data_IF_213247542241
#
_entry.id   IF_213247542241
#
_cell.length_a   1.000
_cell.length_b   1.000
_cell.length_c   1.000
_cell.angle_alpha   90.00
_cell.angle_beta   90.00
_cell.angle_gamma   90.00
#
_symmetry.space_group_name_H-M   'P 1'
#
loop_
_entity.id
_entity.type
_entity.pdbx_description
1 polymer ?
#
# COMPACT_ATOMS: atom_id res chain seq x y z
N UNK A 1 -48.95 -21.64 -30.97
CA UNK A 1 -47.60 -21.51 -32.02
C UNK A 1 -46.60 -20.34 -31.94
N UNK A 2 -45.70 -20.12 -30.64
CA UNK A 2 -45.00 -18.95 -30.60
C UNK A 2 -44.06 -19.47 -30.90
N UNK A 3 -43.16 -18.23 -31.88
CA UNK A 3 -42.08 -19.07 -32.91
C UNK A 3 -40.76 -18.57 -31.58
N UNK A 4 -40.01 -19.89 -32.28
CA UNK A 4 -38.61 -19.94 -31.67
C UNK A 4 -37.81 -18.72 -31.74
N UNK A 5 -37.61 -18.25 -30.45
CA UNK A 5 -36.42 -16.98 -30.49
C UNK A 5 -34.99 -17.36 -30.30
N UNK A 6 -34.69 -17.76 -31.55
CA UNK A 6 -32.85 -18.19 -31.54
C UNK A 6 -31.98 -16.93 -31.04
N UNK A 7 -31.92 -17.04 -29.93
CA UNK A 7 -31.12 -16.46 -29.65
C UNK A 7 -29.83 -16.20 -30.14
N UNK A 8 -29.21 -14.67 -31.23
CA UNK A 8 -28.34 -14.66 -32.00
C UNK A 8 -27.16 -14.52 -31.25
N UNK A 9 -26.51 -15.56 -31.38
CA UNK A 9 -25.17 -15.05 -30.67
C UNK A 9 -24.42 -14.17 -31.21
N UNK A 10 -24.06 -13.30 -30.56
CA UNK A 10 -23.37 -11.70 -30.72
C UNK A 10 -21.97 -12.59 -30.61
N UNK A 11 -20.98 -11.88 -31.48
CA UNK A 11 -19.48 -12.96 -31.09
C UNK A 11 -18.65 -11.79 -30.22
N UNK A 12 -19.53 -10.62 -29.80
CA UNK A 12 -19.09 -10.19 -29.28
C UNK A 12 -18.54 -10.44 -27.49
N UNK A 13 -19.50 -11.60 -27.32
CA UNK A 13 -19.17 -12.09 -25.99
C UNK A 13 -18.32 -12.90 -25.88
N UNK A 14 -17.37 -13.86 -26.88
CA UNK A 14 -16.21 -14.29 -26.53
C UNK A 14 -15.36 -13.66 -26.73
N UNK A 15 -15.11 -12.12 -26.87
CA UNK A 15 -14.10 -11.71 -26.70
C UNK A 15 -14.19 -10.86 -25.60
N UNK A 16 -15.03 -10.76 -24.94
CA UNK A 16 -15.42 -9.91 -23.19
C UNK A 16 -14.73 -10.77 -22.65
N UNK A 17 -15.66 -12.24 -22.42
CA UNK A 17 -14.86 -13.24 -21.67
C UNK A 17 -13.73 -13.55 -21.61
N UNK A 18 -12.68 -13.91 -23.29
CA UNK A 18 -11.26 -14.01 -23.10
C UNK A 18 -10.57 -12.62 -22.25
N UNK A 19 -11.13 -11.22 -22.42
CA UNK A 19 -10.27 -10.58 -21.61
C UNK A 19 -10.92 -10.29 -20.38
N UNK A 20 -11.59 -11.02 -19.79
CA UNK A 20 -11.74 -11.22 -17.98
C UNK A 20 -11.28 -12.11 -17.84
N UNK A 21 -11.18 -13.36 -18.51
CA UNK A 21 -9.96 -14.26 -18.41
C UNK A 21 -8.95 -14.03 -18.36
N UNK A 22 -7.72 -13.20 -19.02
CA UNK A 22 -6.41 -12.87 -19.21
C UNK A 22 -6.56 -11.61 -18.28
N UNK A 23 -7.29 -10.85 -17.37
CA UNK A 23 -7.21 -9.80 -16.16
C UNK A 23 -7.13 -10.67 -15.10
N UNK A 24 -7.98 -11.77 -15.37
CA UNK A 24 -8.07 -12.68 -14.31
C UNK A 24 -6.65 -13.12 -13.58
N UNK A 25 -6.41 -14.07 -14.38
CA UNK A 25 -5.03 -14.81 -14.77
C UNK A 25 -3.73 -14.07 -14.65
N UNK A 26 -3.86 -13.09 -15.11
CA UNK A 26 -2.65 -11.73 -14.87
C UNK A 26 -2.62 -11.58 -13.16
N UNK A 27 -3.96 -11.02 -12.65
CA UNK A 27 -4.08 -10.75 -11.18
C UNK A 27 -4.04 -11.65 -10.38
N UNK A 28 -3.75 -12.72 -10.52
CA UNK A 28 -3.81 -14.18 -9.77
C UNK A 28 -1.87 -14.57 -9.89
N UNK A 29 -1.10 -14.04 -11.11
CA UNK A 29 0.11 -14.12 -10.78
C UNK A 29 0.88 -12.73 -10.02
N UNK A 30 -0.03 -11.67 -10.29
CA UNK A 30 0.92 -10.56 -9.59
C UNK A 30 0.50 -10.90 -7.90
N UNK A 31 -0.68 -10.99 -7.50
CA UNK A 31 -0.96 -11.21 -6.32
C UNK A 31 0.05 -12.31 -5.79
N UNK A 32 0.30 -13.76 -6.29
CA UNK A 32 0.71 -14.51 -6.02
C UNK A 32 2.24 -14.33 -5.96
N UNK A 33 3.17 -13.10 -6.84
CA UNK A 33 3.87 -12.95 -6.66
C UNK A 33 4.38 -11.80 -5.84
N UNK A 34 3.35 -11.25 -5.04
CA UNK A 34 3.20 -10.36 -3.72
C UNK A 34 3.15 -11.14 -2.23
N UNK A 35 2.72 -11.91 -2.51
CA UNK A 35 2.33 -13.15 -1.57
C UNK A 35 4.10 -13.86 -1.24
N UNK A 36 4.45 -14.52 -2.29
CA UNK A 36 5.80 -15.10 -1.96
C UNK A 36 7.22 -14.23 -1.76
N UNK A 37 6.72 -12.80 -2.69
CA UNK A 37 7.67 -11.57 -2.00
C UNK A 37 7.70 -11.43 -0.65
N UNK A 38 6.42 -11.29 -0.04
CA UNK A 38 6.21 -11.25 1.66
C UNK A 38 6.68 -12.14 2.25
N UNK A 39 6.29 -13.23 1.77
CA UNK A 39 6.89 -14.44 2.82
C UNK A 39 8.18 -15.00 2.90
N UNK A 40 9.38 -14.48 1.81
CA UNK A 40 10.55 -14.34 1.51
C UNK A 40 11.19 -13.05 2.40
N UNK A 41 10.15 -12.15 2.56
CA UNK A 41 10.68 -11.00 3.14
C UNK A 41 10.49 -11.13 4.93
N UNK A 42 9.63 -11.87 5.27
CA UNK A 42 8.93 -12.34 6.48
C UNK A 42 9.59 -13.38 7.36
N UNK A 43 10.59 -13.81 6.02
CA UNK A 43 11.49 -15.21 6.95
C UNK A 43 12.54 -14.93 7.10
N UNK A 44 12.65 -14.18 6.17
CA UNK A 44 14.57 -13.27 5.99
C UNK A 44 14.64 -12.20 7.69
N UNK A 45 13.31 -11.47 7.51
CA UNK A 45 12.95 -10.41 8.45
C UNK A 45 13.14 -11.36 10.14
N UNK A 46 12.52 -12.41 10.21
CA UNK A 46 12.75 -13.52 11.48
C UNK A 46 13.70 -13.85 11.96
N UNK A 47 14.77 -13.68 11.22
CA UNK A 47 15.93 -14.37 11.11
C UNK A 47 17.59 -13.29 11.12
N UNK A 48 16.60 -11.98 11.05
CA UNK A 48 17.58 -10.76 10.80
C UNK A 48 16.91 -9.83 11.03
N UNK A 49 16.58 -9.78 12.32
CA UNK A 49 15.72 -8.70 12.92
C UNK A 49 16.51 -6.82 12.63
N UNK A 50 15.27 -5.72 12.17
CA UNK A 50 15.72 -4.78 12.03
C UNK A 50 15.74 -3.75 13.01
N UNK A 51 17.13 -3.13 12.89
CA UNK A 51 17.24 -1.79 14.15
C UNK A 51 16.11 -1.37 14.94
N UNK A 52 15.19 -1.17 13.60
CA UNK A 52 13.83 -0.58 14.62
C UNK A 52 12.53 -1.50 14.25
N UNK A 53 12.56 -1.61 15.32
CA UNK A 53 11.35 -3.20 14.85
C UNK A 53 9.91 -3.00 14.15
N UNK A 54 9.08 -1.74 14.35
CA UNK A 54 8.68 -1.76 13.17
C UNK A 54 8.73 -1.71 12.14
N UNK A 55 10.28 -2.01 11.52
CA UNK A 55 10.48 -2.33 10.05
C UNK A 55 10.48 -3.68 9.59
N UNK A 56 10.52 -4.45 10.88
CA UNK A 56 10.19 -6.35 10.41
C UNK A 56 8.24 -6.77 10.38
N UNK A 57 7.53 -5.37 10.27
CA UNK A 57 6.64 -5.52 9.91
C UNK A 57 5.92 -4.67 8.78
N UNK A 58 6.99 -3.86 8.49
CA UNK A 58 6.86 -2.86 7.26
C UNK A 58 7.12 -3.70 6.00
N UNK A 59 8.36 -4.36 5.88
CA UNK A 59 9.07 -4.92 4.70
C UNK A 59 8.29 -5.69 4.04
N UNK A 60 7.77 -6.66 5.47
CA UNK A 60 6.43 -7.67 4.94
C UNK A 60 5.20 -7.25 4.12
N UNK A 61 4.82 -6.28 4.66
CA UNK A 61 3.75 -5.46 3.89
C UNK A 61 3.20 -4.98 2.59
N UNK A 62 5.08 -4.58 2.87
CA UNK A 62 5.50 -3.82 1.18
C UNK A 62 5.62 -5.17 0.17
N UNK A 63 6.28 -6.00 0.72
CA UNK A 63 6.10 -7.32 -0.01
C UNK A 63 4.73 -7.54 -0.70
N UNK A 64 3.78 -7.18 0.15
CA UNK A 64 2.71 -8.11 -0.32
C UNK A 64 2.00 -7.09 -1.57
N UNK A 65 2.39 -5.68 -1.43
CA UNK A 65 1.72 -4.74 -2.44
C UNK A 65 2.88 -4.70 -3.66
N UNK A 66 3.87 -4.30 -3.48
CA UNK A 66 5.18 -4.18 -4.48
C UNK A 66 5.17 -5.24 -4.69
N UNK A 67 5.17 -6.41 -4.68
CA UNK A 67 6.24 -7.82 -5.06
C UNK A 67 7.32 -7.71 -5.37
N UNK A 68 8.13 -8.44 -6.50
CA UNK A 68 9.52 -8.23 -6.41
C UNK A 68 10.45 -7.05 -6.59
N UNK A 69 9.20 -6.09 -6.32
CA UNK A 69 10.13 -4.73 -6.23
C UNK A 69 10.21 -4.36 -4.69
N UNK A 70 9.71 -4.67 -3.84
CA UNK A 70 9.33 -4.43 -2.79
C UNK A 70 10.69 -5.79 -1.60
N UNK A 71 10.90 -6.78 -2.62
CA UNK A 71 11.71 -7.77 -2.48
C UNK A 71 13.32 -7.41 -2.82
N UNK A 72 13.05 -6.82 -3.87
CA UNK A 72 15.15 -6.40 -4.44
C UNK A 72 15.30 -5.06 -3.72
N UNK A 73 14.11 -4.20 -3.34
CA UNK A 73 14.66 -3.31 -2.44
C UNK A 73 14.79 -3.11 -1.08
N UNK A 74 14.09 -4.37 -0.46
CA UNK A 74 14.57 -5.03 0.80
C UNK A 74 16.30 -5.80 0.94
N UNK A 75 16.81 -6.13 0.06
CA UNK A 75 17.82 -6.98 0.39
C UNK A 75 18.70 -5.84 -0.75
N UNK A 76 18.84 -4.74 -0.84
CA UNK A 76 19.29 -4.05 -1.39
C UNK A 76 19.46 -2.66 -0.18
N UNK A 77 18.95 -1.56 0.57
CA UNK A 77 18.76 -1.24 1.09
C UNK A 77 17.77 -1.56 2.64
N UNK A 78 17.14 -2.87 2.66
CA UNK A 78 16.22 -2.74 3.74
C UNK A 78 16.70 -3.52 4.35
N UNK A 79 17.74 -4.91 4.13
CA UNK A 79 18.13 -6.01 5.07
C UNK A 79 19.34 -5.11 5.47
N UNK A 80 19.42 -5.48 7.03
CA UNK A 80 20.51 -5.41 8.10
C UNK A 80 21.63 -6.17 7.82
N UNK A 81 22.86 -6.00 7.61
CA UNK A 81 24.13 -6.61 7.45
C UNK A 81 24.39 -6.95 8.42
N UNK A 82 24.53 -8.37 9.65
CA UNK A 82 25.47 -8.33 10.55
C UNK A 82 26.57 -7.52 11.41
N UNK A 83 27.00 -7.01 9.85
CA UNK A 83 28.77 -6.37 10.46
C UNK A 83 28.17 -4.63 10.30
N UNK A 84 27.10 -4.05 10.00
CA UNK A 84 26.65 -2.37 9.84
C UNK A 84 25.66 -2.55 11.49
N UNK A 85 25.33 -3.54 12.53
CA UNK A 85 24.37 -3.21 13.47
C UNK A 85 24.72 -1.96 14.70
N UNK A 86 26.48 -1.63 15.19
CA UNK A 86 26.83 -0.41 15.30
C UNK A 86 27.13 0.59 14.63
N UNK A 87 27.27 0.69 13.13
CA UNK A 87 27.62 1.78 12.33
C UNK A 87 26.41 2.79 11.99
N UNK A 88 26.73 3.67 11.92
CA UNK A 88 25.71 4.76 10.71
C UNK A 88 25.41 4.50 10.08
N UNK A 89 24.15 4.67 9.19
CA UNK A 89 23.35 4.38 8.24
C UNK A 89 24.60 5.22 7.14
N UNK A 90 25.13 4.50 6.48
CA UNK A 90 25.86 4.43 5.34
C UNK A 90 25.08 4.78 4.12
N UNK A 91 23.75 4.36 3.59
CA UNK A 91 22.81 5.03 2.60
C UNK A 91 22.84 6.18 2.28
N UNK A 92 22.99 6.23 0.74
CA UNK A 92 22.82 7.45 0.59
C UNK A 92 21.38 7.87 0.45
N UNK A 93 21.08 9.32 0.72
CA UNK A 93 20.10 10.09 0.66
C UNK A 93 18.73 9.55 -0.11
N UNK A 94 18.96 9.28 -1.36
CA UNK A 94 17.94 8.52 -2.19
C UNK A 94 17.32 7.49 -1.86
N UNK A 95 18.33 6.44 -1.19
CA UNK A 95 17.85 5.23 -0.09
C UNK A 95 16.98 5.19 1.15
N UNK A 96 17.70 6.37 1.92
CA UNK A 96 17.36 7.00 2.75
C UNK A 96 15.50 7.46 2.72
N UNK A 97 15.35 8.52 1.79
CA UNK A 97 14.09 8.83 1.40
C UNK A 97 13.06 7.84 0.76
N UNK A 98 13.78 6.72 0.01
CA UNK A 98 12.98 5.37 -0.26
C UNK A 98 12.70 4.62 0.94
N UNK A 99 13.28 4.32 1.93
CA UNK A 99 13.22 2.97 3.15
C UNK A 99 12.03 3.86 3.25
N UNK A 100 12.06 5.71 4.08
CA UNK A 100 11.31 6.46 4.80
C UNK A 100 9.83 6.61 4.40
N UNK A 101 9.59 6.51 2.84
CA UNK A 101 8.74 6.12 2.07
C UNK A 101 8.03 4.97 2.04
N UNK A 102 8.50 3.74 2.20
CA UNK A 102 8.50 2.78 2.29
C UNK A 102 8.08 2.23 3.44
N UNK A 103 8.45 2.91 4.55
CA UNK A 103 7.11 3.34 6.31
C UNK A 103 6.05 3.71 5.95
N UNK A 104 5.99 4.69 5.70
CA UNK A 104 4.13 5.36 5.33
C UNK A 104 3.82 4.80 4.72
N UNK A 105 4.35 4.02 4.06
CA UNK A 105 3.42 3.41 2.43
C UNK A 105 2.53 2.12 3.41
N UNK A 106 3.12 1.81 4.08
CA UNK A 106 2.87 0.31 4.75
C UNK A 106 1.54 0.57 5.79
N UNK A 107 1.72 1.32 6.16
CA UNK A 107 1.16 2.18 7.59
C UNK A 107 -0.32 2.37 6.53
N UNK A 108 0.13 3.34 5.88
CA UNK A 108 -1.47 3.48 4.73
C UNK A 108 -2.36 2.41 3.89
N UNK A 109 -0.86 1.82 3.29
CA UNK A 109 -1.57 0.14 2.54
C UNK A 109 -2.11 -0.80 3.51
N UNK A 110 -2.04 -0.95 4.62
CA UNK A 110 -2.17 -1.77 5.92
C UNK A 110 -4.02 -1.40 6.31
N UNK A 111 -3.93 0.04 6.31
CA UNK A 111 -5.19 0.75 6.94
C UNK A 111 -6.25 0.59 5.25
N UNK A 112 -5.71 0.83 4.48
CA UNK A 112 -6.60 0.29 3.11
C UNK A 112 -6.56 -1.10 3.18
N UNK A 113 -5.84 -2.22 2.91
CA UNK A 113 -6.64 -3.29 3.20
C UNK A 113 -7.22 -4.00 4.11
N UNK A 114 -7.55 -3.88 4.92
CA UNK A 114 -8.51 -3.69 6.21
C UNK A 114 -9.71 -2.94 5.75
N UNK A 115 -9.74 -1.91 5.13
CA UNK A 115 -10.70 -0.52 5.16
C UNK A 115 -12.01 -1.38 3.77
N UNK A 116 -11.06 -2.27 2.81
CA UNK A 116 -12.06 -2.53 1.86
C UNK A 116 -12.83 -3.57 2.32
N UNK A 117 -12.31 -4.43 2.44
CA UNK A 117 -13.50 -6.00 3.41
C UNK A 117 -14.50 -4.99 4.24
N UNK A 118 -14.32 -3.94 5.18
CA UNK A 118 -15.32 -3.43 6.23
C UNK A 118 -16.49 -3.22 5.19
N UNK A 119 -16.26 -2.02 3.93
CA UNK A 119 -17.33 -0.99 3.37
C UNK A 119 -17.85 -2.54 3.01
N UNK A 120 -16.92 -3.49 1.76
CA UNK A 120 -17.45 -4.65 1.30
C UNK A 120 -18.73 -5.54 1.88
N UNK A 121 -18.43 -5.60 3.55
CA UNK A 121 -19.34 -6.76 3.81
C UNK A 121 -20.30 -5.97 4.88
N UNK A 122 -20.24 -4.58 5.55
CA UNK A 122 -21.04 -3.74 5.66
C UNK A 122 -21.95 -3.51 4.76
N UNK A 123 -21.62 -2.92 3.48
CA UNK A 123 -22.34 -2.37 2.50
C UNK A 123 -22.42 -0.77 2.73
N UNK A 124 -21.98 0.10 3.27
CA UNK A 124 -21.58 1.22 3.82
C UNK A 124 -21.87 1.99 2.75
N UNK A 125 -23.11 3.09 2.31
CA UNK A 125 -22.67 3.89 1.74
C UNK A 125 -22.44 5.56 1.84
N UNK A 126 -21.70 6.19 1.41
CA UNK A 126 -21.54 7.67 1.78
C UNK A 126 -21.65 8.35 0.43
N UNK A 127 -22.96 9.66 0.83
CA UNK A 127 -23.70 10.22 -0.13
C UNK A 127 -24.23 9.83 -1.53
N UNK A 128 -24.78 8.45 -0.77
CA UNK A 128 -25.15 6.99 -2.45
C UNK A 128 -24.49 6.86 -3.04
N UNK A 129 -22.98 6.76 -2.52
CA UNK A 129 -21.59 6.12 -3.22
C UNK A 129 -21.19 5.38 -2.63
N UNK A 130 -21.05 3.87 -3.28
CA UNK A 130 -19.65 2.51 -2.53
C UNK A 130 -18.55 3.54 -2.61
N UNK A 131 -17.54 4.01 -3.15
CA UNK A 131 -16.54 4.66 -3.67
C UNK A 131 -16.03 5.55 -2.05
N UNK A 132 -16.99 6.49 -2.15
CA UNK A 132 -17.24 7.41 -1.37
C UNK A 132 -16.64 6.72 0.07
N UNK A 133 -17.68 5.71 0.24
CA UNK A 133 -17.37 4.91 1.13
C UNK A 133 -16.06 3.95 1.65
N UNK A 134 -15.53 3.65 0.59
CA UNK A 134 -14.74 3.37 0.43
C UNK A 134 -13.29 4.58 0.62
N UNK A 135 -13.25 5.66 0.13
CA UNK A 135 -12.11 6.41 0.00
C UNK A 135 -12.45 7.00 1.76
N UNK A 136 -13.22 6.82 2.28
CA UNK A 136 -13.41 7.60 4.08
C UNK A 136 -13.28 6.55 4.88
N UNK A 137 -13.56 5.24 4.69
CA UNK A 137 -13.19 4.19 6.04
C UNK A 137 -11.85 3.72 5.24
N UNK A 138 -11.08 3.76 4.39
CA UNK A 138 -10.12 3.61 4.20
C UNK A 138 -9.20 4.65 4.22
N UNK A 139 -9.32 6.27 4.02
CA UNK A 139 -8.73 7.08 4.15
C UNK A 139 -8.16 7.11 6.06
N UNK A 140 -9.34 7.22 6.93
CA UNK A 140 -9.67 6.88 8.12
C UNK A 140 -8.45 6.31 8.81
N UNK A 141 -8.52 4.78 8.06
CA UNK A 141 -7.65 3.53 8.50
C UNK A 141 -6.61 4.00 8.43
N UNK A 142 -6.31 3.97 6.94
CA UNK A 142 -4.92 4.38 6.74
C UNK A 142 -4.03 5.55 7.70
N UNK A 143 -4.69 6.58 7.81
CA UNK A 143 -4.41 8.07 8.88
C UNK A 143 -4.28 7.34 9.88
N UNK A 144 -5.08 6.13 11.00
CA UNK A 144 -4.87 5.92 12.37
C UNK A 144 -3.39 4.71 12.06
N UNK A 145 -3.57 3.92 11.07
CA UNK A 145 -2.17 3.13 10.96
C UNK A 145 -1.00 3.69 10.50
N UNK A 146 -1.05 4.87 9.73
CA UNK A 146 -0.26 5.24 8.97
C UNK A 146 0.82 6.55 10.74
N UNK A 147 -0.25 6.60 11.41
CA UNK A 147 0.04 6.94 12.63
C UNK A 147 0.70 6.36 13.94
N UNK A 148 0.23 5.16 13.72
CA UNK A 148 0.44 4.18 14.65
C UNK A 148 1.90 3.93 14.11
N UNK A 149 2.17 3.47 13.09
CA UNK A 149 3.70 3.13 12.26
C UNK A 149 4.28 4.00 12.64
N UNK A 150 4.50 5.22 12.38
CA UNK A 150 5.19 6.62 12.41
C UNK A 150 5.59 6.84 14.33
N UNK A 151 4.73 6.58 15.23
CA UNK A 151 4.51 6.36 16.51
C UNK A 151 5.80 5.40 17.29
N UNK A 152 5.26 4.33 16.57
CA UNK A 152 6.47 2.91 17.01
C UNK A 152 7.96 3.33 16.53
N UNK A 153 7.96 4.25 15.20
CA UNK A 153 9.41 4.20 14.66
C UNK A 153 9.86 5.86 15.83
N UNK A 154 9.44 6.71 15.86
CA UNK A 154 9.86 7.94 17.12
C UNK A 154 9.97 6.92 18.30
N UNK A 155 9.32 7.15 19.11
CA UNK A 155 8.97 6.91 20.42
C UNK A 155 10.05 6.02 20.85
N UNK A 156 10.60 5.24 20.21
CA UNK A 156 11.70 4.05 21.07
C UNK A 156 13.07 4.93 21.14
N UNK A 157 13.24 5.90 19.88
CA UNK A 157 14.13 6.75 19.78
C UNK A 157 14.44 8.25 21.04
N UNK A 158 13.20 8.66 21.06
CA UNK A 158 12.92 9.53 21.62
C UNK A 158 12.20 9.32 22.96
N UNK A 159 12.55 8.68 24.13
CA UNK A 159 11.58 8.02 25.33
C UNK A 159 11.72 9.05 25.77
N UNK A 160 12.59 10.46 26.19
CA UNK A 160 12.72 11.06 26.79
C UNK A 160 11.40 12.51 26.64
N UNK A 161 11.39 12.24 25.85
CA UNK A 161 10.44 13.51 25.30
C UNK A 161 9.06 12.96 25.53
N UNK A 162 8.90 11.97 26.00
CA UNK A 162 7.18 11.52 26.31
C UNK A 162 6.03 11.55 25.40
N UNK A 163 5.22 9.85 25.51
CA UNK A 163 4.94 9.91 24.39
C UNK A 163 3.83 10.87 23.73
N UNK A 164 3.23 11.57 24.40
CA UNK A 164 2.46 12.47 24.03
C UNK A 164 2.86 13.67 22.92
N UNK A 165 4.75 13.83 22.91
CA UNK A 165 5.54 14.61 22.16
C UNK A 165 5.89 13.21 21.30
N UNK A 166 5.88 12.21 21.40
CA UNK A 166 6.15 11.25 20.06
C UNK A 166 5.33 11.00 19.33
N UNK A 167 3.80 11.53 19.83
CA UNK A 167 2.66 10.72 19.09
C UNK A 167 2.39 12.20 18.21
N UNK A 168 2.51 13.60 19.10
CA UNK A 168 2.32 15.27 17.75
C UNK A 168 3.55 14.85 16.87
N UNK A 169 4.33 14.57 16.92
CA UNK A 169 6.34 14.34 15.82
C UNK A 169 5.54 13.21 15.01
N UNK A 170 4.63 12.10 15.22
CA UNK A 170 4.57 11.46 14.04
C UNK A 170 3.15 12.03 13.28
N UNK A 171 2.45 12.68 14.03
CA UNK A 171 1.46 13.18 12.98
C UNK A 171 1.59 14.43 12.15
N UNK A 172 2.34 15.40 12.56
CA UNK A 172 3.07 16.17 12.17
C UNK A 172 4.52 15.75 10.63
N UNK A 173 5.01 14.76 10.96
CA UNK A 173 5.74 13.87 10.18
C UNK A 173 5.55 13.48 8.93
N UNK A 174 4.60 12.41 9.04
CA UNK A 174 3.94 11.85 8.53
C UNK A 174 2.40 12.14 7.94
N UNK A 175 1.28 13.30 8.04
CA UNK A 175 0.02 13.47 7.62
C UNK A 175 0.18 13.75 6.02
N UNK A 176 1.70 15.12 5.66
CA UNK A 176 1.69 15.32 4.36
C UNK A 176 1.99 14.27 3.48
N UNK A 177 2.84 13.28 4.04
CA UNK A 177 3.22 12.25 2.81
C UNK A 177 1.99 11.09 2.82
N UNK A 178 0.71 10.88 3.92
CA UNK A 178 -0.03 10.14 3.86
C UNK A 178 -0.86 10.66 2.68
N UNK A 179 -1.36 12.20 3.39
CA UNK A 179 -2.39 13.12 1.95
C UNK A 179 -1.44 12.62 0.61
N UNK A 180 -0.53 12.82 0.50
CA UNK A 180 0.06 12.58 -0.86
C UNK A 180 -0.16 10.94 -1.46
N UNK A 181 0.28 10.30 -0.84
CA UNK A 181 -0.03 8.70 -0.60
C UNK A 181 -1.50 8.41 -1.58
N UNK A 182 -2.19 8.91 -0.59
CA UNK A 182 -4.06 8.68 -0.37
C UNK A 182 -4.92 9.33 -2.01
N UNK A 183 -4.15 10.80 -2.29
CA UNK A 183 -4.39 11.25 -3.37
C UNK A 183 -3.97 10.01 -4.71
N UNK A 184 -2.66 9.78 -4.60
CA UNK A 184 -2.29 9.07 -5.78
C UNK A 184 -3.04 7.40 -5.68
N UNK A 185 -3.27 6.70 -4.43
CA UNK A 185 -3.91 5.63 -4.58
C UNK A 185 -5.81 5.51 -4.54
N UNK A 186 -6.69 6.96 -4.71
CA UNK A 186 -7.47 7.01 -4.97
C UNK A 186 -7.83 7.41 -6.20
N UNK A 187 -6.83 8.71 -6.55
CA UNK A 187 -6.83 9.11 -7.87
C UNK A 187 -7.13 7.46 -8.78
N UNK A 188 -6.18 6.68 -9.01
CA UNK A 188 -6.10 5.16 -9.38
C UNK A 188 -7.27 4.55 -9.14
N UNK A 189 -7.63 4.31 -8.39
CA UNK A 189 -9.16 3.67 -7.74
C UNK A 189 -10.52 4.26 -8.73
N UNK A 190 -10.36 6.03 -8.83
CA UNK A 190 -11.46 6.13 -9.30
C UNK A 190 -11.29 6.35 -10.88
N UNK A 191 -10.36 5.89 -11.42
CA UNK A 191 -9.68 6.00 -12.73
C UNK A 191 -10.61 4.53 -13.21
N UNK A 192 -9.60 3.22 -12.70
CA UNK A 192 -10.70 2.19 -12.23
C UNK A 192 -11.80 1.92 -12.50
N UNK A 193 -12.40 2.72 -11.24
CA UNK A 193 -14.16 2.64 -11.31
C UNK A 193 -14.79 3.54 -12.43
N UNK A 194 -14.16 4.70 -12.86
CA UNK A 194 -15.14 5.30 -13.84
C UNK A 194 -14.77 5.20 -15.31
N UNK A 195 -13.18 4.63 -15.29
CA UNK A 195 -12.98 4.97 -16.90
C UNK A 195 -12.38 3.92 -17.85
N UNK A 196 -11.55 2.91 -16.66
CA UNK A 196 -11.26 1.71 -17.13
C UNK A 196 -11.82 0.43 -17.73
N UNK A 197 -12.55 0.49 -16.41
CA UNK A 197 -14.11 -0.85 -16.63
C UNK A 197 -15.58 -0.61 -17.06
N UNK A 198 -16.11 -0.56 -18.03
CA UNK A 198 -17.52 -0.70 -18.04
C UNK A 198 -18.20 -1.38 -16.76
N UNK A 199 -17.57 -2.17 -16.35
CA UNK A 199 -18.26 -3.41 -15.21
C UNK A 199 -17.04 -3.15 -13.90
N UNK A 200 -16.68 -2.19 -13.03
CA UNK A 200 -15.53 -2.50 -12.99
C UNK A 200 -15.36 -3.27 -11.23
N UNK A 201 -14.47 -3.95 -11.31
CA UNK A 201 -13.89 -5.28 -10.63
C UNK A 201 -14.50 -5.19 -9.20
N UNK A 202 -14.53 -6.02 -8.26
CA UNK A 202 -15.27 -5.57 -6.98
C UNK A 202 -14.43 -6.23 -5.71
N UNK A 203 -14.12 -5.85 -4.71
CA UNK A 203 -13.77 -6.68 -3.67
C UNK A 203 -13.02 -8.28 -3.78
N UNK A 204 -14.12 -9.04 -3.94
CA UNK A 204 -14.02 -10.50 -4.31
C UNK A 204 -13.32 -10.83 -5.19
N UNK A 205 -13.06 -9.96 -6.10
CA UNK A 205 -12.52 -9.98 -7.23
C UNK A 205 -11.39 -10.53 -7.25
N UNK A 206 -10.15 -11.47 -7.98
CA UNK A 206 -8.44 -10.95 -8.12
C UNK A 206 -8.35 -9.51 -8.42
N UNK A 207 -8.92 -9.65 -9.91
CA UNK A 207 -8.82 -8.17 -10.44
C UNK A 207 -8.48 -6.98 -9.68
N UNK A 208 -9.81 -6.73 -8.70
CA UNK A 208 -9.93 -5.42 -7.97
C UNK A 208 -8.60 -5.58 -7.07
N UNK A 209 -7.95 -6.96 -6.32
CA UNK A 209 -6.18 -6.33 -5.60
C UNK A 209 -4.96 -6.34 -6.69
N UNK A 210 -5.54 -6.85 -7.65
CA UNK A 210 -4.00 -5.91 -8.96
C UNK A 210 -4.33 -4.89 -8.47
N UNK A 211 -5.76 -3.87 -8.87
CA UNK A 211 -5.89 -2.68 -9.16
C UNK A 211 -5.48 -1.94 -8.00
N UNK A 212 -5.56 -2.71 -6.63
CA UNK A 212 -5.21 -2.08 -5.08
C UNK A 212 -3.41 -2.12 -5.62
N UNK A 213 -2.58 -3.31 -5.73
CA UNK A 213 -1.17 -3.42 -5.71
C UNK A 213 -0.96 -1.84 -6.74
N UNK A 214 -1.63 -1.71 -7.95
CA UNK A 214 -1.31 -0.99 -8.59
C UNK A 214 -1.47 0.52 -8.38
N UNK A 215 -2.70 0.73 -7.61
CA UNK A 215 -2.80 1.48 -6.61
C UNK A 215 -1.96 2.22 -5.52
N UNK A 216 -1.27 1.48 -5.06
CA UNK A 216 -0.32 1.29 -4.02
C UNK A 216 0.99 1.85 -4.25
N UNK A 217 1.36 1.62 -5.39
CA UNK A 217 2.27 1.92 -6.48
C UNK A 217 2.34 3.17 -6.70
N UNK A 218 1.18 3.55 -6.93
CA UNK A 218 0.85 4.97 -7.35
C UNK A 218 0.96 5.59 -6.15
N UNK A 219 0.21 5.61 -5.36
CA UNK A 219 0.80 6.23 -4.15
C UNK A 219 1.59 6.00 -3.21
N UNK A 220 2.52 5.61 -3.55
CA UNK A 220 3.82 5.47 -2.97
C UNK A 220 4.79 6.87 -3.61
N UNK A 221 4.83 6.33 -5.13
CA UNK A 221 5.15 7.23 -6.24
C UNK A 221 4.66 8.53 -5.79
N UNK A 222 3.39 9.16 -5.35
CA UNK A 222 3.00 10.49 -5.51
C UNK A 222 3.61 11.02 -4.00
N UNK A 223 3.45 9.48 -2.75
CA UNK A 223 4.15 10.33 -1.08
C UNK A 223 5.47 10.45 -1.36
N UNK A 224 6.66 9.92 -2.49
CA UNK A 224 7.88 9.48 -2.61
C UNK A 224 8.52 11.22 -2.73
N UNK A 225 7.83 12.23 -3.31
CA UNK A 225 8.57 14.01 -3.19
C UNK A 225 8.31 14.41 -2.06
N UNK A 226 6.97 14.09 -1.81
CA UNK A 226 6.34 14.50 0.01
C UNK A 226 7.35 14.10 1.36
N UNK A 227 7.61 13.16 1.07
CA UNK A 227 8.67 12.52 1.91
C UNK A 227 9.98 13.12 1.60
N UNK A 228 10.41 13.35 0.24
CA UNK A 228 11.83 14.26 0.63
C UNK A 228 11.89 15.59 0.99
N UNK A 229 10.58 16.17 0.77
CA UNK A 229 10.61 17.15 1.52
C UNK A 229 10.12 17.52 2.27
N UNK A 230 9.85 16.87 3.68
CA UNK A 230 9.40 16.50 4.87
C UNK A 230 10.75 16.62 5.57
N UNK A 231 11.80 15.66 4.82
CA UNK A 231 13.37 14.93 5.15
C UNK A 231 13.84 16.14 5.09
N UNK A 232 14.03 17.00 3.42
CA UNK A 232 14.88 18.07 3.65
C UNK A 232 14.47 19.37 4.80
N UNK A 233 13.29 19.82 4.98
CA UNK A 233 12.56 20.38 5.79
C UNK A 233 13.05 20.52 7.60
N UNK A 234 13.35 19.00 7.63
CA UNK A 234 14.25 18.33 9.28
C UNK A 234 12.86 18.14 9.76
N UNK A 235 11.55 18.03 9.14
CA UNK A 235 10.18 17.42 10.06
C UNK A 235 9.70 16.30 10.05
N UNK A 236 10.76 15.00 9.02
CA UNK A 236 10.76 14.01 9.22
C UNK A 236 12.18 13.56 9.27
N UNK A 237 12.47 12.50 10.05
CA UNK A 237 13.71 11.61 9.89
C UNK A 237 14.01 10.80 8.74
N UNK A 238 15.23 10.91 7.94
CA UNK A 238 15.45 10.25 7.43
C UNK A 238 15.68 8.36 7.98
N UNK A 239 15.55 7.35 7.28
CA UNK A 239 15.28 6.52 7.55
C UNK A 239 16.55 5.56 7.23
#
# INVERSE_FOLDING_TARGET
>A
MIPNRQRVYLPKDDKIRKDDTVLTTISWIFLGMGLLSSLIILVDVSKHPQKMTIMNVVWPINGWFFGPIALWTYFKWGRVKAKNIEKEDDRGHAAKVFVSTSHCSAGCSFGDAIGVPIVAVTGIMIAGSTLFAHYTVEFILAYVFGIIFQFYAIYPMNKEDGKLNALKQAVKADSLSLIAFEIGMFGWMAIVEYVLFAQPPKPSEPAYWFMMQIAMILGFLTSYPANKLLIKKGLKEAM
#
